data_IF_698785794082
#
_entry.id   IF_698785794082
#
_cell.length_a   1.000
_cell.length_b   1.000
_cell.length_c   1.000
_cell.angle_alpha   90.00
_cell.angle_beta   90.00
_cell.angle_gamma   90.00
#
_symmetry.space_group_name_H-M   'P 1'
#
loop_
_entity.id
_entity.type
_entity.pdbx_description
1 polymer ?
#
# COMPACT_ATOMS: atom_id res chain seq x y z
N UNK A 1 -23.56 3.51 0.61
CA UNK A 1 -22.85 2.71 -1.31
C UNK A 1 -21.62 2.50 -1.13
N UNK A 2 -20.68 1.69 -1.41
CA UNK A 2 -19.00 1.29 -1.19
C UNK A 2 -18.55 2.53 -2.23
N UNK A 3 -17.60 3.10 -1.85
CA UNK A 3 -16.93 4.01 -2.43
C UNK A 3 -15.89 3.36 -3.63
N UNK A 4 -15.84 2.06 -3.50
CA UNK A 4 -14.60 0.95 -4.40
C UNK A 4 -15.54 0.24 -4.89
N UNK A 5 -15.01 -0.21 -6.14
CA UNK A 5 -15.72 -1.33 -7.15
C UNK A 5 -15.68 -2.83 -6.72
N UNK A 6 -16.25 -3.43 -6.60
CA UNK A 6 -16.53 -4.53 -6.47
C UNK A 6 -15.35 -5.58 -7.23
N UNK A 7 -14.43 -6.29 -6.77
CA UNK A 7 -13.59 -7.18 -7.74
C UNK A 7 -13.58 -8.51 -6.81
N UNK A 8 -13.67 -9.48 -7.72
CA UNK A 8 -12.99 -11.51 -7.18
C UNK A 8 -11.38 -10.74 -6.38
N UNK A 9 -11.18 -11.46 -5.37
CA UNK A 9 -10.05 -11.21 -5.13
C UNK A 9 -9.48 -12.95 -4.90
N UNK A 10 -8.24 -13.21 -5.53
CA UNK A 10 -7.52 -14.22 -5.66
C UNK A 10 -6.39 -14.69 -5.14
N UNK A 11 -5.41 -13.48 -4.68
CA UNK A 11 -4.09 -13.28 -4.32
C UNK A 11 -4.38 -14.25 -3.40
N UNK A 12 -3.13 -15.02 -3.04
CA UNK A 12 -2.60 -15.55 -1.38
C UNK A 12 -1.48 -14.87 -1.25
N UNK A 13 -1.48 -14.15 -0.03
CA UNK A 13 -0.13 -13.58 0.98
C UNK A 13 0.75 -14.90 1.61
N UNK A 14 1.93 -14.89 1.33
CA UNK A 14 2.20 -15.86 1.83
C UNK A 14 2.79 -15.62 3.83
N UNK A 15 3.70 -16.08 4.56
CA UNK A 15 3.71 -16.13 5.61
C UNK A 15 5.02 -16.78 6.34
N UNK A 16 5.92 -16.51 6.53
CA UNK A 16 6.31 -14.62 6.78
C UNK A 16 6.02 -14.04 5.15
N UNK A 17 5.77 -12.93 5.33
CA UNK A 17 5.89 -12.00 4.38
C UNK A 17 7.29 -11.58 3.82
N UNK A 18 7.92 -11.19 3.02
CA UNK A 18 9.35 -11.05 2.26
C UNK A 18 9.30 -9.42 2.56
N UNK A 19 10.29 -9.33 2.80
CA UNK A 19 10.87 -8.07 2.12
C UNK A 19 10.75 -7.63 0.49
N UNK A 20 11.11 -6.07 0.42
CA UNK A 20 10.92 -5.70 -1.04
C UNK A 20 11.83 -4.58 -0.67
N UNK A 21 12.78 -5.19 -2.22
CA UNK A 21 14.58 -4.28 -2.04
C UNK A 21 14.03 -3.34 -2.89
N UNK A 22 14.20 -2.01 -2.92
CA UNK A 22 14.10 -1.31 -4.01
C UNK A 22 16.05 -0.66 -4.05
N UNK A 23 15.92 -0.02 -5.20
CA UNK A 23 17.07 1.07 -5.31
C UNK A 23 17.80 1.83 -4.20
N UNK A 24 17.07 2.32 -2.90
CA UNK A 24 17.04 3.36 -1.80
C UNK A 24 16.63 2.83 -0.55
N UNK A 25 15.63 2.09 -1.17
CA UNK A 25 14.26 1.70 0.62
C UNK A 25 14.75 0.13 0.58
N UNK A 26 14.64 -0.36 2.11
CA UNK A 26 14.00 -1.56 2.35
C UNK A 26 12.74 -1.35 2.87
N UNK A 27 11.96 -2.18 2.22
CA UNK A 27 10.35 -2.48 2.58
C UNK A 27 10.63 -3.91 3.41
N UNK A 28 10.17 -3.87 4.78
CA UNK A 28 9.91 -4.70 6.06
C UNK A 28 8.77 -4.65 6.35
N UNK A 29 8.01 -6.06 6.66
CA UNK A 29 6.98 -6.13 6.94
C UNK A 29 6.85 -5.68 8.10
N UNK A 30 5.90 -4.60 8.61
CA UNK A 30 4.80 -4.02 9.36
C UNK A 30 5.23 -4.86 10.79
N UNK A 31 5.50 -4.38 11.71
CA UNK A 31 5.85 -4.88 13.34
C UNK A 31 5.29 -4.07 14.14
N UNK A 32 4.98 -4.94 15.67
CA UNK A 32 4.52 -3.60 16.77
C UNK A 32 5.67 -3.20 17.44
N UNK A 33 7.27 -3.18 17.08
CA UNK A 33 7.66 -2.62 17.23
C UNK A 33 8.60 -0.89 16.36
N UNK A 34 7.38 -1.31 15.44
CA UNK A 34 7.52 0.17 14.54
C UNK A 34 6.72 1.24 15.18
N UNK A 35 5.97 0.79 15.86
CA UNK A 35 4.60 1.63 16.63
C UNK A 35 5.44 3.53 17.02
N UNK A 36 6.84 3.27 17.41
CA UNK A 36 7.08 4.67 18.13
C UNK A 36 7.82 5.25 16.47
N UNK A 37 8.10 4.39 16.00
CA UNK A 37 9.29 5.41 14.38
C UNK A 37 7.58 5.80 13.87
N UNK A 38 6.55 5.04 13.33
CA UNK A 38 5.07 5.32 13.12
C UNK A 38 4.68 6.55 13.64
N UNK A 39 4.90 6.66 15.02
CA UNK A 39 3.80 7.71 15.74
C UNK A 39 4.46 8.77 15.83
N UNK A 40 5.65 9.19 15.12
CA UNK A 40 6.61 10.29 14.79
C UNK A 40 5.99 11.15 13.12
N UNK A 41 6.02 9.61 12.74
CA UNK A 41 5.18 10.24 11.53
C UNK A 41 3.67 10.48 11.56
N UNK A 42 2.62 9.98 12.15
CA UNK A 42 1.21 9.81 12.41
C UNK A 42 1.33 10.98 13.45
N UNK A 43 2.16 11.47 14.05
CA UNK A 43 1.94 12.68 14.89
C UNK A 43 1.43 13.88 14.29
N UNK A 44 2.38 13.85 13.33
CA UNK A 44 2.10 15.34 12.44
C UNK A 44 1.10 15.45 12.02
N UNK A 45 1.18 17.24 11.90
CA UNK A 45 -0.07 17.46 11.70
C UNK A 45 0.00 17.80 10.20
N UNK A 46 1.40 17.75 9.54
CA UNK A 46 1.00 18.44 7.95
C UNK A 46 0.66 17.04 7.18
N UNK A 47 1.18 15.68 8.49
CA UNK A 47 0.75 14.15 7.44
C UNK A 47 -0.77 13.78 7.38
N UNK A 48 -1.17 14.03 8.95
CA UNK A 48 -2.37 14.54 9.47
C UNK A 48 -3.49 14.86 9.12
N UNK A 49 -3.32 16.06 7.91
CA UNK A 49 -4.08 17.08 6.64
C UNK A 49 -4.67 15.72 5.35
N UNK A 50 -3.78 15.18 5.16
CA UNK A 50 -3.87 14.47 4.19
C UNK A 50 -4.46 12.96 4.18
N UNK A 51 -4.45 12.56 5.43
CA UNK A 51 -4.87 11.33 6.20
C UNK A 51 -6.25 11.18 6.46
N UNK A 52 -7.38 10.05 6.84
CA UNK A 52 -8.56 9.60 7.22
C UNK A 52 -8.60 8.86 8.38
N UNK A 53 -8.61 9.34 9.66
CA UNK A 53 -9.18 10.60 10.07
C UNK A 53 -8.22 11.46 9.82
N UNK A 54 -8.66 13.24 10.00
CA UNK A 54 -7.70 14.24 9.60
C UNK A 54 -7.08 14.42 11.00
N UNK A 55 -6.98 13.68 12.09
CA UNK A 55 -6.17 13.82 13.30
C UNK A 55 -5.08 13.15 13.45
N UNK A 56 -4.22 13.85 14.19
CA UNK A 56 -2.85 13.59 14.54
C UNK A 56 -3.11 12.56 15.35
N UNK A 57 -2.09 11.90 15.65
CA UNK A 57 -1.73 10.81 16.72
C UNK A 57 -1.47 11.36 17.77
N UNK A 58 -1.86 11.60 18.92
CA UNK A 58 -1.66 11.80 20.46
C UNK A 58 -0.61 10.91 21.42
N UNK A 59 -0.21 9.96 20.86
CA UNK A 59 0.12 9.25 21.71
C UNK A 59 0.44 7.50 20.35
N UNK A 60 1.54 6.71 21.02
CA UNK A 60 2.25 6.02 20.04
C UNK A 60 1.30 4.46 20.82
N UNK A 61 0.20 4.63 21.37
CA UNK A 61 -0.46 3.67 21.79
C UNK A 61 -2.34 4.17 20.12
N UNK A 62 -2.13 4.88 20.13
CA UNK A 62 -3.16 5.34 18.68
C UNK A 62 -2.81 4.80 17.95
N UNK A 63 -1.33 4.99 17.53
CA UNK A 63 -0.72 4.11 16.57
C UNK A 63 -0.52 2.83 16.16
N UNK A 64 -0.34 2.11 17.31
CA UNK A 64 -0.59 0.60 17.67
C UNK A 64 -1.77 0.24 17.38
N UNK A 65 -3.12 1.23 17.64
CA UNK A 65 -4.21 0.67 17.80
C UNK A 65 -5.00 0.93 15.85
N UNK A 66 -4.33 1.64 15.46
CA UNK A 66 -4.39 1.81 13.69
C UNK A 66 -3.77 1.04 13.40
N UNK A 67 -2.26 0.33 13.53
CA UNK A 67 -1.41 -0.60 12.84
C UNK A 67 -2.67 -1.73 13.23
N UNK A 68 -3.06 -2.19 14.18
CA UNK A 68 -4.19 -3.30 14.16
C UNK A 68 -4.80 -3.04 12.99
N UNK A 69 -5.44 -2.16 12.93
CA UNK A 69 -6.35 -1.72 11.57
C UNK A 69 -5.90 -2.58 10.15
N UNK A 70 -4.74 -2.34 9.93
CA UNK A 70 -3.93 -3.73 8.60
C UNK A 70 -4.08 -4.21 8.56
N UNK A 71 -4.70 -5.59 9.46
CA UNK A 71 -4.98 -7.01 9.40
C UNK A 71 -6.41 -6.81 8.75
N UNK A 72 -6.30 -7.84 7.72
CA UNK A 72 -7.89 -7.84 6.69
C UNK A 72 -8.59 -8.50 7.57
N UNK A 73 -10.10 -7.62 8.06
CA UNK A 73 -11.22 -8.71 8.78
C UNK A 73 -12.67 -8.94 7.89
N UNK A 74 -12.26 -8.50 6.17
CA UNK A 74 -13.00 -8.96 5.42
C UNK A 74 -12.24 -9.16 4.63
N UNK A 75 -13.13 -9.67 3.49
CA UNK A 75 -12.61 -10.72 2.03
C UNK A 75 -12.65 -11.68 2.32
N UNK A 76 -11.97 -12.87 1.35
CA UNK A 76 -11.19 -14.51 0.95
C UNK A 76 -11.14 -14.94 2.22
N UNK A 77 -11.48 -16.28 3.10
CA UNK A 77 -11.16 -16.13 4.28
C UNK A 77 -9.77 -16.43 4.22
N UNK A 78 -9.34 -17.12 3.15
CA UNK A 78 -7.70 -17.06 2.71
C UNK A 78 -6.71 -15.63 3.37
N UNK A 79 -7.19 -14.94 3.17
CA UNK A 79 -6.90 -13.39 3.42
C UNK A 79 -7.08 -12.95 4.95
N UNK A 80 -8.33 -13.67 5.54
CA UNK A 80 -8.45 -13.20 6.88
C UNK A 80 -7.44 -13.29 7.72
N UNK A 81 -6.99 -12.16 9.01
CA UNK A 81 -5.79 -12.18 9.76
C UNK A 81 -4.56 -12.06 9.00
N UNK A 82 -4.60 -11.88 7.69
CA UNK A 82 -3.49 -11.11 6.55
C UNK A 82 -3.08 -9.72 6.71
N UNK A 83 -1.74 -9.04 6.60
CA UNK A 83 -1.87 -8.03 5.43
C UNK A 83 -1.35 -7.65 5.03
N UNK A 84 -1.14 -6.87 4.19
CA UNK A 84 0.16 -6.53 2.94
C UNK A 84 0.99 -5.10 3.25
N UNK A 85 1.16 -4.61 4.59
CA UNK A 85 1.65 -3.53 4.66
C UNK A 85 2.89 -3.45 5.34
N UNK A 86 4.00 -2.15 4.93
CA UNK A 86 5.29 -2.36 5.27
C UNK A 86 5.94 -0.97 5.97
N UNK A 87 6.70 -0.93 6.51
CA UNK A 87 7.65 -0.37 6.73
C UNK A 87 8.73 0.76 5.60
N UNK A 88 9.38 1.72 5.36
CA UNK A 88 10.08 2.29 4.65
C UNK A 88 11.46 2.44 5.57
N UNK A 89 12.47 2.07 5.18
CA UNK A 89 13.91 1.99 5.61
C UNK A 89 14.64 2.10 4.81
N UNK A 90 15.25 3.88 4.70
CA UNK A 90 16.42 3.52 3.68
C UNK A 90 17.68 2.88 3.41
N UNK A 91 18.25 2.54 2.76
CA UNK A 91 18.93 1.47 2.78
C UNK A 91 20.47 2.36 2.04
N UNK A 92 21.46 1.62 2.21
CA UNK A 92 22.59 2.10 1.38
C UNK A 92 22.64 0.30 0.26
N UNK A 93 23.22 0.97 -0.55
CA UNK A 93 24.12 -0.40 -1.81
C UNK A 93 24.77 -0.80 -1.24
N UNK A 94 24.47 -2.18 -0.74
CA UNK A 94 25.71 -3.25 -0.12
C UNK A 94 25.67 -4.32 -1.28
N UNK A 95 27.08 -5.03 -1.16
CA UNK A 95 26.59 -6.55 -2.15
C UNK A 95 26.04 -7.34 -2.39
N UNK A 96 25.47 -7.52 -0.74
CA UNK A 96 24.01 -8.43 -0.31
C UNK A 96 22.86 -6.97 -0.36
N UNK A 97 22.38 -7.34 -1.45
CA UNK A 97 20.90 -6.83 -1.64
C UNK A 97 19.80 -7.25 -0.67
N UNK A 98 19.98 -8.67 -0.30
CA UNK A 98 19.08 -8.99 1.07
C UNK A 98 19.71 -8.20 1.73
N UNK A 99 20.28 -7.94 2.38
CA UNK A 99 20.84 -7.60 3.63
C UNK A 99 20.17 -6.39 4.16
N UNK A 100 19.18 -6.54 5.79
CA UNK A 100 18.25 -5.61 6.62
C UNK A 100 19.34 -4.91 6.69
N UNK A 101 18.46 -3.33 6.71
CA UNK A 101 19.35 -1.99 7.23
C UNK A 101 19.47 -2.23 8.70
N UNK A 102 20.80 -1.37 9.36
CA UNK A 102 21.18 -1.51 10.89
C UNK A 102 19.50 -1.21 11.81
N UNK A 103 20.18 -2.06 12.76
CA UNK A 103 18.48 -2.13 13.50
C UNK A 103 18.40 -0.12 14.19
N UNK A 104 19.37 0.34 13.85
CA UNK A 104 19.26 1.50 14.27
C UNK A 104 18.79 2.78 13.63
N UNK A 105 18.54 2.14 11.96
CA UNK A 105 17.91 2.89 10.94
C UNK A 105 16.26 2.95 11.14
N UNK A 106 16.01 4.79 11.45
CA UNK A 106 14.71 5.38 11.72
C UNK A 106 13.35 4.56 10.42
N UNK A 107 12.38 4.35 10.66
CA UNK A 107 11.34 4.22 9.69
C UNK A 107 10.61 5.61 9.11
N UNK A 108 11.12 5.83 7.83
CA UNK A 108 11.00 6.68 7.26
C UNK A 108 9.67 7.26 6.40
N UNK A 109 8.71 6.01 6.97
CA UNK A 109 7.41 5.95 6.30
C UNK A 109 7.23 4.36 6.13
N UNK A 110 5.11 4.51 5.42
CA UNK A 110 4.94 2.99 5.41
C UNK A 110 3.90 3.51 4.60
N UNK A 111 3.53 2.19 3.79
CA UNK A 111 2.73 1.58 2.49
C UNK A 111 2.15 0.02 2.96
N UNK A 112 1.34 -0.07 2.44
CA UNK A 112 0.66 -1.14 1.83
C UNK A 112 -0.49 -1.06 1.00
N UNK A 113 -1.41 -2.36 1.21
CA UNK A 113 -2.80 -2.53 0.74
C UNK A 113 -3.40 -2.31 2.07
N UNK A 114 -4.30 -1.81 2.16
CA UNK A 114 -5.45 -1.39 3.79
C UNK A 114 -6.24 -2.05 3.86
N UNK A 115 -6.89 -2.41 2.65
CA UNK A 115 -7.98 -3.13 2.73
C UNK A 115 -8.07 -4.43 1.57
N UNK A 116 -8.57 -5.44 1.28
CA UNK A 116 -8.92 -6.01 0.10
C UNK A 116 -10.15 -6.13 -0.42
N UNK A 117 -10.98 -6.03 0.55
CA UNK A 117 -12.57 -5.85 0.15
C UNK A 117 -13.32 -4.53 0.13
N UNK A 118 -13.60 -4.37 -0.75
CA UNK A 118 -14.48 -5.34 -1.54
C UNK A 118 -13.28 -4.97 -2.86
N UNK A 119 -12.76 -4.48 -2.65
CA UNK A 119 -11.43 -4.28 -3.83
C UNK A 119 -10.28 -4.24 -2.89
N UNK A 120 -9.02 -4.29 -3.68
CA UNK A 120 -7.33 -3.78 -2.59
C UNK A 120 -7.85 -2.27 -3.30
N UNK A 121 -6.79 -1.83 -1.94
CA UNK A 121 -7.12 -0.39 -2.00
C UNK A 121 -5.70 -0.28 -1.53
N UNK A 122 -5.06 0.54 -1.97
CA UNK A 122 -3.61 0.82 -1.32
C UNK A 122 -3.21 2.41 -1.17
N UNK A 123 -2.46 2.22 0.22
CA UNK A 123 -2.28 3.55 0.92
C UNK A 123 -0.81 3.77 1.32
N UNK A 124 -0.41 5.17 1.46
CA UNK A 124 0.81 5.47 2.45
C UNK A 124 1.29 6.99 2.85
N UNK A 125 1.99 6.94 4.37
CA UNK A 125 2.53 8.17 4.29
C UNK A 125 4.22 8.14 4.74
N UNK A 126 4.57 9.35 4.07
CA UNK A 126 6.33 9.60 4.25
C UNK A 126 6.31 10.71 5.29
N UNK A 127 7.35 10.38 5.83
CA UNK A 127 7.92 11.84 7.08
C UNK A 127 8.02 12.70 6.25
N UNK A 128 7.90 13.28 6.56
CA UNK A 128 7.93 15.40 5.95
C UNK A 128 9.48 15.47 5.74
N UNK A 129 10.43 15.40 6.37
CA UNK A 129 11.71 15.72 5.87
C UNK A 129 11.69 14.49 4.67
N UNK A 130 11.06 13.57 4.47
CA UNK A 130 11.82 12.43 2.74
C UNK A 130 10.64 13.07 2.15
N UNK A 131 9.95 13.89 2.14
CA UNK A 131 9.22 15.09 0.94
C UNK A 131 10.09 15.02 -0.28
N UNK A 132 9.33 14.99 -1.38
CA UNK A 132 10.13 15.49 -2.65
C UNK A 132 11.29 14.91 -3.16
N UNK A 133 12.11 13.63 -2.50
CA UNK A 133 12.67 12.59 -2.81
C UNK A 133 12.50 11.56 -3.48
N UNK A 134 11.56 11.51 -3.96
CA UNK A 134 10.47 10.37 -5.18
C UNK A 134 10.68 9.11 -4.20
N UNK A 135 10.71 8.92 -2.78
CA UNK A 135 10.78 7.42 -2.19
C UNK A 135 9.08 6.95 -1.97
N UNK A 136 8.10 8.28 -2.09
CA UNK A 136 6.99 7.45 -1.81
C UNK A 136 6.51 6.55 -3.50
N UNK A 137 7.17 7.18 -4.55
CA UNK A 137 7.15 6.53 -6.20
C UNK A 137 7.57 5.11 -6.55
N UNK A 138 9.16 5.30 -5.77
CA UNK A 138 9.63 4.49 -5.78
C UNK A 138 9.11 2.81 -4.64
N UNK A 139 8.52 3.46 -3.36
CA UNK A 139 8.01 2.74 -2.67
C UNK A 139 7.14 1.88 -3.26
N UNK A 140 6.14 2.50 -3.86
CA UNK A 140 4.71 1.91 -4.69
C UNK A 140 5.11 1.02 -5.72
N UNK A 141 6.03 1.57 -6.65
CA UNK A 141 6.38 0.54 -7.47
C UNK A 141 6.93 -1.00 -7.18
N UNK A 142 7.53 -0.86 -6.38
CA UNK A 142 7.91 -1.90 -5.73
C UNK A 142 7.34 -2.54 -4.94
N UNK A 143 6.31 -1.60 -4.11
CA UNK A 143 4.80 -2.79 -3.54
C UNK A 143 4.11 -3.26 -4.63
N UNK A 144 3.75 -2.70 -5.56
CA UNK A 144 2.72 -3.26 -6.84
C UNK A 144 3.59 -4.27 -7.35
N UNK A 145 4.78 -4.27 -7.82
CA UNK A 145 5.64 -5.49 -8.57
C UNK A 145 5.49 -6.37 -7.42
N UNK A 146 5.67 -6.32 -6.14
CA UNK A 146 5.27 -7.79 -5.17
C UNK A 146 4.19 -8.18 -5.06
N UNK A 147 3.12 -7.34 -4.84
CA UNK A 147 1.61 -7.36 -5.10
C UNK A 147 1.12 -7.98 -6.22
N UNK A 148 2.00 -8.06 -7.69
CA UNK A 148 1.16 -8.55 -8.90
C UNK A 148 2.40 -10.01 -9.09
N UNK A 149 2.98 -10.14 -7.87
CA UNK A 149 3.89 -11.05 -7.86
C UNK A 149 3.31 -12.19 -6.97
N UNK A 150 2.42 -12.01 -6.39
CA UNK A 150 2.03 -12.91 -5.39
C UNK A 150 0.98 -14.37 -6.09
N UNK A 151 0.64 -15.47 -5.50
CA UNK A 151 0.44 -16.75 -6.34
C UNK A 151 -0.94 -16.22 -6.02
N UNK A 152 -1.50 -16.61 -7.04
CA UNK A 152 -3.60 -16.72 -7.30
C UNK A 152 -4.10 -17.93 -7.33
N UNK A 153 -5.17 -18.24 -6.55
CA UNK A 153 -5.91 -19.27 -6.78
C UNK A 153 -6.51 -19.31 -8.22
N UNK A 154 -6.76 -20.33 -8.98
CA UNK A 154 -7.30 -20.52 -10.14
C UNK A 154 -8.67 -20.19 -9.85
N UNK A 155 -8.90 -20.19 -10.70
CA UNK A 155 -10.93 -19.94 -10.87
C UNK A 155 -11.68 -20.93 -11.11
N UNK A 156 -12.49 -21.23 -9.59
CA UNK A 156 -13.10 -22.28 -9.79
C UNK A 156 -14.55 -22.14 -10.76
N UNK A 157 -14.53 -22.81 -11.79
CA UNK A 157 -15.65 -22.40 -12.71
C UNK A 157 -15.39 -21.56 -14.01
N UNK A 158 -14.67 -21.60 -14.67
CA UNK A 158 -14.02 -20.84 -16.00
C UNK A 158 -15.03 -21.85 -17.42
N UNK A 159 -16.16 -22.69 -17.24
CA UNK A 159 -17.02 -22.71 -18.06
C UNK A 159 -17.74 -21.73 -18.15
N UNK A 160 -17.77 -21.23 -19.66
CA UNK A 160 -18.98 -20.19 -20.06
C UNK A 160 -18.31 -18.46 -19.29
N UNK A 161 -17.79 -17.75 -20.56
CA UNK A 161 -17.73 -16.48 -21.03
C UNK A 161 -16.03 -15.79 -20.32
N UNK A 162 -15.64 -15.21 -21.59
CA UNK A 162 -14.46 -14.90 -21.84
C UNK A 162 -14.67 -13.49 -21.94
N UNK A 163 -14.49 -12.85 -20.53
CA UNK A 163 -14.16 -11.47 -20.02
C UNK A 163 -14.57 -11.17 -18.89
N UNK A 164 -13.80 -11.46 -18.12
CA UNK A 164 -13.71 -10.86 -16.85
C UNK A 164 -12.78 -9.47 -16.59
N UNK A 165 -13.33 -8.65 -16.24
CA UNK A 165 -12.42 -7.36 -15.75
C UNK A 165 -10.69 -7.84 -15.33
N UNK A 166 -9.82 -7.18 -16.02
CA UNK A 166 -8.71 -7.47 -15.40
C UNK A 166 -8.29 -7.25 -14.20
N UNK A 167 -7.72 -7.54 -12.80
CA UNK A 167 -7.33 -7.41 -11.64
C UNK A 167 -6.83 -6.12 -11.50
N UNK A 168 -7.55 -5.44 -10.60
CA UNK A 168 -6.97 -3.96 -10.12
C UNK A 168 -6.48 -3.90 -8.78
N UNK A 169 -5.84 -2.91 -8.57
CA UNK A 169 -5.76 -2.20 -7.49
C UNK A 169 -6.55 -0.53 -7.58
N UNK A 170 -6.80 -0.29 -6.26
CA UNK A 170 -7.21 1.36 -6.62
C UNK A 170 -6.51 1.93 -5.54
N UNK A 171 -6.56 3.09 -5.24
CA UNK A 171 -6.06 4.28 -4.43
C UNK A 171 -7.13 5.66 -4.20
N UNK A 172 -7.40 5.95 -2.86
CA UNK A 172 -7.96 7.41 -2.84
C UNK A 172 -7.03 8.56 -2.97
N UNK A 173 -6.92 9.34 -3.56
CA UNK A 173 -6.35 10.61 -2.91
C UNK A 173 -7.26 11.71 -2.79
N UNK A 174 -7.18 12.88 -1.99
CA UNK A 174 -7.83 13.98 -1.89
C UNK A 174 -7.48 14.90 -3.19
N UNK A 175 -8.09 15.35 -3.52
CA UNK A 175 -7.65 16.25 -4.89
C UNK A 175 -6.89 17.41 -4.94
N UNK A 176 -6.68 18.12 -3.78
CA UNK A 176 -5.85 19.28 -3.07
C UNK A 176 -4.34 18.12 -3.27
N UNK A 177 -4.57 17.07 -2.74
CA UNK A 177 -3.21 16.53 -2.39
C UNK A 177 -2.17 15.94 -3.91
N UNK A 178 -1.51 17.05 -4.18
CA UNK A 178 -0.92 16.60 -5.60
C UNK A 178 0.07 16.16 -5.39
N UNK A 179 0.76 15.91 -4.43
CA UNK A 179 2.19 15.09 -4.09
C UNK A 179 1.47 13.44 -4.60
N UNK A 180 0.83 13.44 -3.80
CA UNK A 180 0.11 12.07 -3.85
C UNK A 180 -0.66 11.41 -5.66
N UNK A 181 -0.84 12.68 -6.05
CA UNK A 181 -1.24 12.72 -7.32
C UNK A 181 -0.32 12.08 -7.97
N UNK A 182 0.82 13.26 -8.22
CA UNK A 182 1.89 12.77 -8.84
C UNK A 182 2.22 11.51 -8.52
N UNK A 183 2.96 10.94 -7.43
CA UNK A 183 3.06 9.47 -7.56
C UNK A 183 2.34 9.00 -7.76
N UNK A 184 0.90 8.24 -7.89
CA UNK A 184 -0.23 7.91 -8.54
C UNK A 184 0.32 7.85 -9.89
N UNK A 185 0.09 8.76 -10.72
CA UNK A 185 0.29 9.13 -12.10
C UNK A 185 1.30 7.95 -12.66
N UNK A 186 2.44 8.74 -11.59
CA UNK A 186 4.10 8.44 -12.03
C UNK A 186 3.64 6.43 -12.03
N UNK A 187 3.38 5.98 -11.16
CA UNK A 187 2.98 4.67 -11.17
C UNK A 187 1.76 3.81 -11.87
N UNK A 188 1.58 5.11 -13.11
CA UNK A 188 0.87 4.53 -13.86
C UNK A 188 -1.11 4.13 -13.85
N UNK A 189 -1.51 4.85 -12.02
CA UNK A 189 -2.73 5.06 -12.08
C UNK A 189 -3.25 5.90 -12.84
N UNK A 190 -4.58 5.54 -13.02
CA UNK A 190 -5.55 6.94 -13.96
C UNK A 190 -6.66 6.99 -13.09
N UNK A 191 -7.08 8.20 -12.69
CA UNK A 191 -8.45 8.70 -12.36
C UNK A 191 -9.87 8.04 -12.83
N UNK A 192 -10.54 7.51 -12.69
CA UNK A 192 -11.70 6.84 -12.60
C UNK A 192 -13.10 7.63 -12.45
N UNK A 193 -13.13 8.02 -11.46
CA UNK A 193 -13.66 8.86 -10.47
C UNK A 193 -13.82 10.03 -9.28
N UNK A 194 -14.51 11.30 -9.26
CA UNK A 194 -14.29 12.19 -8.30
C UNK A 194 -15.25 11.84 -7.51
N UNK A 195 -15.49 11.54 -5.90
CA UNK A 195 -16.55 11.37 -4.85
C UNK A 195 -16.00 12.48 -3.95
N UNK A 196 -17.52 12.68 -3.30
CA UNK A 196 -17.09 13.39 -2.00
C UNK A 196 -17.39 12.39 -0.99
N UNK A 197 -16.59 12.62 0.10
CA UNK A 197 -16.61 12.13 1.38
C UNK A 197 -16.71 12.82 2.64
N UNK A 198 -18.05 12.77 3.11
CA UNK A 198 -18.10 14.54 4.20
C UNK A 198 -17.79 15.30 3.43
N UNK A 199 -16.38 16.62 3.99
CA UNK A 199 -16.40 17.64 2.93
C UNK A 199 -15.01 17.60 2.11
N UNK A 200 -14.48 15.92 1.97
CA UNK A 200 -13.29 16.15 1.26
C UNK A 200 -13.85 16.32 -0.46
N UNK A 201 -13.33 16.30 -1.28
CA UNK A 201 -13.39 16.12 -2.66
C UNK A 201 -12.11 14.68 -2.71
N UNK A 202 -12.47 13.78 -3.39
CA UNK A 202 -11.74 12.37 -3.04
C UNK A 202 -11.56 12.16 -4.57
N UNK A 203 -10.41 11.56 -5.37
CA UNK A 203 -10.19 11.34 -7.13
C UNK A 203 -10.10 9.49 -6.57
N UNK A 204 -11.12 8.94 -6.71
CA UNK A 204 -10.66 7.26 -6.75
C UNK A 204 -9.50 6.92 -8.06
N UNK A 205 -8.22 6.40 -8.09
CA UNK A 205 -7.72 5.86 -8.79
C UNK A 205 -7.68 4.75 -9.47
N UNK A 206 -7.25 3.60 -10.25
CA UNK A 206 -7.05 2.47 -10.47
C UNK A 206 -6.07 2.47 -11.45
N UNK A 207 -5.42 1.07 -11.14
CA UNK A 207 -4.09 0.15 -11.52
C UNK A 207 -4.58 -1.02 -12.05
N UNK A 208 -5.07 -1.32 -13.50
CA UNK A 208 -5.02 -2.18 -13.68
C UNK A 208 -3.49 -3.55 -14.20
N UNK A 209 -3.58 -4.60 -13.73
CA UNK A 209 -2.62 -5.73 -13.27
C UNK A 209 -1.97 -5.41 -14.27
N UNK A 210 -0.48 -5.80 -14.87
CA UNK A 210 -0.05 -5.72 -15.90
C UNK A 210 0.22 -6.53 -16.41
N UNK A 211 -0.14 -6.84 -17.92
CA UNK A 211 -0.20 -8.43 -18.74
C UNK A 211 1.42 -8.54 -18.34
N UNK A 212 1.71 -9.77 -17.82
CA UNK A 212 2.95 -9.85 -17.06
C UNK A 212 3.31 -11.05 -18.70
N UNK A 213 3.99 -10.77 -20.05
CA UNK A 213 4.87 -11.34 -20.56
C UNK A 213 5.47 -12.43 -20.10
N UNK A 214 5.47 -13.31 -19.96
CA UNK A 214 6.48 -14.30 -19.91
C UNK A 214 7.25 -14.53 -20.62
N UNK A 215 8.45 -14.33 -19.97
CA UNK A 215 9.67 -14.33 -20.63
C UNK A 215 10.21 -15.96 -20.34
N UNK A 216 10.03 -16.94 -21.41
CA UNK A 216 10.33 -17.83 -21.14
C UNK A 216 11.74 -17.98 -21.22
N UNK A 217 12.37 -19.32 -20.08
CA UNK A 217 13.64 -18.87 -19.94
C UNK A 217 14.52 -19.41 -21.04
#
# INVERSE_FOLDING_TARGET
MALLPQQSIRVSIPEPLPPIITHRLYLRPLADSDAEGLFAIRSSPEVARTNYPKTPHRTVQETREWMATKIFTAGPESLLGRHFTYVLIERERVEDEAQPPPADKQVIGYMGINQVYPSPETGYSIHPDYWGKGYATEALDGLLKAWWKLPRHPQLNSAVDRSEPTEKVFAFCEKINAGSSKVLSKCGFRVIKQVVYDVDELLLWELERPVLKHTCP
#
